data_IF_056434791592
#
_entry.id   IF_056434791592
#
_cell.length_a   1.000
_cell.length_b   1.000
_cell.length_c   1.000
_cell.angle_alpha   90.00
_cell.angle_beta   90.00
_cell.angle_gamma   90.00
#
_symmetry.space_group_name_H-M   'P 1'
#
loop_
_entity.id
_entity.type
_entity.pdbx_description
1 polymer ?
#
# COMPACT_ATOMS: atom_id res chain seq x y z
N UNK A 1 8.76 -32.60 9.85
CA UNK A 1 7.50 -32.64 8.74
C UNK A 1 7.59 -31.21 8.19
N UNK A 2 8.08 -30.85 6.93
CA UNK A 2 8.16 -29.52 6.91
C UNK A 2 6.28 -29.43 6.76
N UNK A 3 5.92 -28.20 7.32
CA UNK A 3 4.54 -27.58 7.47
C UNK A 3 4.04 -26.76 5.79
N UNK A 4 4.40 -27.70 4.85
CA UNK A 4 4.14 -26.84 3.58
C UNK A 4 2.95 -27.53 2.99
N UNK A 5 2.29 -26.34 2.11
CA UNK A 5 0.87 -26.71 1.70
C UNK A 5 1.28 -25.93 0.50
N UNK A 6 1.34 -26.61 -0.72
CA UNK A 6 0.67 -27.73 -1.26
C UNK A 6 2.18 -28.60 -0.35
N UNK A 7 2.58 -29.99 0.31
CA UNK A 7 3.35 -30.60 0.59
C UNK A 7 4.30 -31.28 0.28
N UNK A 8 3.96 -31.87 -1.29
CA UNK A 8 4.68 -32.79 -2.57
C UNK A 8 4.10 -32.26 -3.72
N UNK A 9 5.24 -32.21 -4.58
CA UNK A 9 5.23 -32.07 -5.79
C UNK A 9 4.45 -32.42 -6.16
N UNK A 10 3.21 -34.18 -6.35
CA UNK A 10 2.07 -34.54 -6.47
C UNK A 10 0.62 -33.55 -6.23
N UNK A 11 0.97 -33.12 -5.06
CA UNK A 11 -0.57 -32.23 -4.21
C UNK A 11 -0.41 -30.78 -5.45
N UNK A 12 1.25 -30.17 -5.59
CA UNK A 12 1.12 -29.29 -6.55
C UNK A 12 0.52 -29.64 -7.80
N UNK A 13 0.92 -30.34 -8.48
CA UNK A 13 0.72 -30.87 -9.49
C UNK A 13 -1.42 -30.90 -9.97
N UNK A 14 -1.85 -31.53 -8.95
CA UNK A 14 -2.92 -31.38 -8.75
C UNK A 14 -3.72 -29.78 -8.49
N UNK A 15 -2.97 -28.92 -7.72
CA UNK A 15 -3.64 -27.66 -7.56
C UNK A 15 -3.30 -26.49 -8.82
N UNK A 16 -2.02 -26.96 -9.68
CA UNK A 16 -1.83 -26.61 -10.98
C UNK A 16 -2.86 -26.80 -12.08
N UNK A 17 -3.75 -27.96 -11.81
CA UNK A 17 -4.87 -28.19 -12.83
C UNK A 17 -6.14 -26.95 -12.40
N UNK A 18 -6.15 -26.56 -11.82
CA UNK A 18 -7.14 -25.47 -10.59
C UNK A 18 -7.00 -24.34 -11.05
N UNK A 19 -5.54 -23.87 -11.58
CA UNK A 19 -5.41 -22.35 -11.66
C UNK A 19 -3.77 -22.00 -12.22
N UNK A 20 -3.13 -20.81 -12.80
CA UNK A 20 -2.15 -20.94 -12.79
C UNK A 20 -1.17 -19.93 -12.18
N UNK A 21 -1.81 -20.05 -11.29
CA UNK A 21 -0.48 -19.52 -10.05
C UNK A 21 -1.35 -19.79 -8.56
N UNK A 22 -0.23 -20.96 -7.73
CA UNK A 22 -0.07 -21.85 -7.01
C UNK A 22 0.51 -21.31 -6.31
N UNK A 23 0.49 -21.17 -4.82
CA UNK A 23 0.69 -20.50 -3.72
C UNK A 23 1.57 -21.89 -3.29
N UNK A 24 2.62 -22.06 -2.65
CA UNK A 24 3.14 -22.96 -2.18
C UNK A 24 3.44 -22.07 -0.41
N UNK A 25 2.96 -22.56 0.60
CA UNK A 25 2.88 -21.46 1.91
C UNK A 25 3.68 -22.20 2.52
N UNK A 26 4.23 -21.74 3.54
CA UNK A 26 4.72 -22.67 5.27
C UNK A 26 4.03 -21.97 6.34
N UNK A 27 3.59 -22.18 7.28
CA UNK A 27 3.21 -21.24 8.40
C UNK A 27 4.20 -21.44 9.39
N UNK A 28 4.67 -20.65 10.20
CA UNK A 28 5.80 -20.62 11.05
C UNK A 28 4.78 -19.87 12.77
N UNK A 29 5.53 -20.05 13.38
CA UNK A 29 5.59 -19.91 14.59
C UNK A 29 6.02 -18.35 14.75
N UNK A 30 5.70 -16.81 15.02
CA UNK A 30 5.79 -16.03 14.89
C UNK A 30 5.49 -14.84 16.33
N UNK A 31 5.41 -15.44 17.86
CA UNK A 31 4.51 -15.01 18.67
C UNK A 31 5.91 -14.56 19.73
N UNK A 32 7.24 -14.28 19.41
CA UNK A 32 8.54 -13.64 19.03
C UNK A 32 8.61 -12.69 18.12
N UNK A 33 7.98 -12.60 16.71
CA UNK A 33 8.00 -11.50 15.92
C UNK A 33 7.53 -10.71 16.00
N UNK A 34 7.82 -9.31 15.54
CA UNK A 34 6.92 -8.26 15.14
C UNK A 34 6.86 -8.15 13.02
N UNK A 35 6.20 -7.54 12.90
CA UNK A 35 6.29 -6.95 11.42
C UNK A 35 7.16 -6.18 11.00
N UNK A 36 7.60 -5.11 11.79
CA UNK A 36 8.52 -4.39 12.20
C UNK A 36 9.88 -5.01 11.86
N UNK A 37 10.14 -6.01 12.95
CA UNK A 37 11.18 -6.68 13.00
C UNK A 37 11.75 -7.74 11.87
N UNK A 38 10.72 -8.29 10.93
CA UNK A 38 10.89 -9.17 10.10
C UNK A 38 11.31 -8.00 8.79
N UNK A 39 10.47 -6.99 9.03
CA UNK A 39 10.42 -6.38 8.18
C UNK A 39 12.15 -5.53 8.16
N UNK A 40 12.66 -5.65 8.72
CA UNK A 40 14.16 -5.04 9.02
C UNK A 40 14.81 -5.82 8.69
N UNK A 41 14.77 -7.15 8.57
CA UNK A 41 15.93 -8.51 8.39
C UNK A 41 15.69 -8.53 6.60
N UNK A 42 14.65 -8.17 6.05
CA UNK A 42 14.35 -8.21 4.60
C UNK A 42 15.03 -7.35 3.53
N UNK A 43 14.57 -6.40 4.37
CA UNK A 43 14.28 -4.95 3.51
C UNK A 43 15.88 -4.37 2.87
N UNK A 44 17.30 -5.65 3.25
CA UNK A 44 18.15 -4.80 2.45
C UNK A 44 18.63 -6.01 1.16
N UNK A 45 17.84 -6.73 1.06
CA UNK A 45 17.86 -7.74 0.28
C UNK A 45 17.06 -7.11 -1.11
N UNK A 46 16.72 -6.27 -1.18
CA UNK A 46 16.08 -5.21 -2.40
C UNK A 46 16.10 -4.78 -1.62
N UNK A 47 16.32 -3.30 -3.35
CA UNK A 47 15.82 -1.81 -3.44
C UNK A 47 14.23 -1.41 -3.50
N UNK A 48 13.82 -2.08 -3.65
CA UNK A 48 11.97 -2.38 -3.84
C UNK A 48 11.33 -3.82 -2.47
N UNK A 49 10.72 -3.01 -1.55
CA UNK A 49 9.91 -3.96 -0.82
C UNK A 49 8.76 -2.71 -0.16
N UNK A 50 8.09 -3.61 0.59
CA UNK A 50 6.93 -2.89 1.52
C UNK A 50 6.35 -3.34 2.59
N UNK A 51 5.77 -2.99 3.60
CA UNK A 51 5.21 -3.28 4.76
C UNK A 51 3.94 -2.62 4.78
N UNK A 52 2.68 -3.48 4.84
CA UNK A 52 1.55 -2.75 4.77
C UNK A 52 0.43 -3.20 6.58
N UNK A 53 0.56 -2.20 6.90
CA UNK A 53 0.06 -2.56 8.49
C UNK A 53 -1.48 -1.76 8.61
N UNK A 54 -2.51 -2.52 9.35
CA UNK A 54 -3.61 -1.97 9.49
C UNK A 54 -4.15 -1.51 10.63
N UNK A 55 -4.81 -0.93 11.38
CA UNK A 55 -5.44 -0.36 12.59
C UNK A 55 -6.66 -0.39 12.47
N UNK A 56 -7.76 -1.06 13.66
CA UNK A 56 -9.32 -1.24 13.74
C UNK A 56 -9.37 -0.52 14.61
N UNK A 57 -10.05 0.49 14.56
CA UNK A 57 -10.96 1.29 16.06
C UNK A 57 -9.93 2.12 16.13
N UNK A 58 -8.67 2.57 15.85
CA UNK A 58 -7.83 3.34 16.27
C UNK A 58 -6.63 2.58 17.43
N UNK A 59 -7.14 1.27 17.99
CA UNK A 59 -6.23 0.35 18.90
C UNK A 59 -5.98 -0.29 18.99
N UNK A 60 -6.34 -1.00 18.14
CA UNK A 60 -6.38 -2.56 17.48
C UNK A 60 -5.86 -2.38 16.60
N UNK A 61 -4.58 -3.80 16.32
CA UNK A 61 -3.56 -3.88 15.22
C UNK A 61 -4.71 -4.92 14.26
N UNK A 62 -5.37 -4.77 13.09
CA UNK A 62 -5.87 -5.39 12.20
C UNK A 62 -5.85 -6.78 12.24
N UNK A 63 -6.09 -8.16 11.83
CA UNK A 63 -5.40 -9.52 11.63
C UNK A 63 -4.30 -9.52 10.89
N UNK A 64 -4.28 -9.04 9.84
CA UNK A 64 -2.79 -9.07 8.85
C UNK A 64 -1.87 -8.00 8.83
N UNK A 65 -0.83 -8.62 9.23
CA UNK A 65 -0.02 -7.22 8.37
C UNK A 65 0.93 -8.12 7.75
N UNK A 66 1.58 -7.48 6.14
CA UNK A 66 1.65 -8.21 4.96
C UNK A 66 3.25 -7.45 4.19
N UNK A 67 4.48 -8.01 4.45
CA UNK A 67 5.57 -7.99 3.96
C UNK A 67 6.02 -8.57 2.71
N UNK A 68 6.41 -7.79 1.58
CA UNK A 68 6.98 -8.26 0.51
C UNK A 68 8.13 -7.35 0.36
N UNK A 69 9.23 -8.63 -0.49
CA UNK A 69 10.50 -7.95 -0.97
C UNK A 69 10.77 -8.37 -1.91
N UNK A 70 11.72 -7.93 -2.83
CA UNK A 70 12.19 -8.02 -4.54
C UNK A 70 10.68 -9.03 -4.93
N UNK A 71 10.17 -7.50 -5.94
CA UNK A 71 9.22 -7.85 -6.56
C UNK A 71 9.78 -8.75 -8.07
N UNK A 72 9.38 -9.69 -8.75
CA UNK A 72 10.18 -10.23 -10.01
C UNK A 72 9.79 -9.07 -11.03
N UNK A 73 8.74 -7.81 -11.03
CA UNK A 73 8.38 -7.20 -11.84
C UNK A 73 7.55 -5.75 -11.63
N UNK A 74 8.55 -4.61 -11.86
CA UNK A 74 8.13 -3.20 -11.90
C UNK A 74 7.54 -2.58 -13.11
N UNK A 75 6.13 -1.90 -12.49
CA UNK A 75 5.56 -1.06 -13.93
C UNK A 75 5.27 0.29 -13.72
N UNK A 76 6.76 0.75 -14.18
CA UNK A 76 6.32 2.64 -13.85
C UNK A 76 5.50 3.54 -15.21
N UNK A 77 5.00 4.04 -14.71
CA UNK A 77 4.31 5.15 -16.01
C UNK A 77 4.79 6.65 -15.23
N UNK A 78 5.51 7.11 -16.68
CA UNK A 78 5.78 8.67 -16.42
C UNK A 78 5.57 9.36 -17.65
N UNK A 79 5.20 10.27 -17.62
CA UNK A 79 4.65 11.34 -18.79
C UNK A 79 3.46 10.63 -20.36
N UNK A 80 3.00 9.80 -19.44
CA UNK A 80 1.80 8.79 -19.97
C UNK A 80 3.04 7.24 -21.38
N UNK A 81 4.50 7.53 -20.87
CA UNK A 81 4.94 6.61 -20.98
C UNK A 81 5.27 5.35 -19.97
N UNK A 82 4.84 4.00 -20.64
CA UNK A 82 4.88 2.99 -19.71
C UNK A 82 5.80 2.28 -20.09
N UNK A 83 6.58 2.08 -18.41
CA UNK A 83 8.05 0.72 -18.73
C UNK A 83 7.86 -0.32 -17.78
N UNK A 84 7.94 -1.42 -18.24
CA UNK A 84 8.16 -2.82 -17.34
C UNK A 84 9.33 -2.87 -17.51
N UNK A 85 10.05 -3.55 -15.98
CA UNK A 85 11.07 -3.75 -15.65
C UNK A 85 10.94 -5.55 -15.36
N UNK A 86 11.84 -6.22 -15.76
CA UNK A 86 11.57 -8.09 -15.44
C UNK A 86 13.05 -8.61 -15.87
N UNK A 87 13.07 -9.18 -15.12
CA UNK A 87 14.30 -10.62 -15.29
C UNK A 87 15.33 -9.56 -15.66
N UNK A 88 16.21 -8.46 -15.19
CA UNK A 88 17.24 -7.60 -15.17
C UNK A 88 17.38 -7.22 -16.77
N UNK A 89 15.94 -6.84 -17.29
CA UNK A 89 15.57 -6.20 -18.42
C UNK A 89 14.43 -5.21 -18.53
N UNK A 90 14.50 -4.68 -19.14
CA UNK A 90 13.37 -3.09 -19.30
C UNK A 90 12.47 -2.93 -21.02
N UNK A 91 11.40 -3.12 -20.85
CA UNK A 91 10.85 -2.62 -22.03
C UNK A 91 9.70 -1.74 -22.13
N UNK A 92 9.34 -0.80 -22.92
CA UNK A 92 8.21 0.48 -23.02
C UNK A 92 7.11 -0.22 -23.55
N UNK A 93 6.13 -0.48 -23.03
CA UNK A 93 4.59 -0.81 -23.03
C UNK A 93 3.74 -0.12 -24.06
N UNK A 94 3.59 -0.85 -25.07
CA UNK A 94 2.48 -0.35 -26.53
C UNK A 94 1.04 -0.02 -25.92
N UNK A 95 1.28 0.06 -24.06
CA UNK A 95 -0.01 0.41 -23.87
C UNK A 95 -0.33 1.28 -22.71
N UNK A 96 -1.51 1.92 -22.48
CA UNK A 96 -1.27 2.73 -21.18
C UNK A 96 -1.18 1.74 -19.70
N UNK A 97 -1.11 2.29 -18.82
CA UNK A 97 -0.67 1.72 -18.01
C UNK A 97 -1.64 0.81 -17.25
N UNK A 98 -3.06 1.63 -17.30
CA UNK A 98 -4.05 0.48 -16.27
C UNK A 98 -4.58 -0.46 -17.79
N UNK A 99 -3.82 -0.18 -19.40
CA UNK A 99 -4.45 -1.87 -19.95
C UNK A 99 -3.23 -2.74 -19.58
N UNK A 100 -1.75 -2.55 -19.25
CA UNK A 100 -0.78 -3.34 -18.90
C UNK A 100 -1.02 -3.75 -17.78
N UNK A 101 -1.52 -3.19 -16.86
CA UNK A 101 -1.61 -3.59 -15.23
C UNK A 101 -3.18 -4.61 -15.65
N UNK A 102 -4.32 -4.44 -16.41
CA UNK A 102 -5.10 -5.43 -16.96
C UNK A 102 -4.47 -6.94 -17.53
N UNK A 103 -4.11 -6.26 -18.69
CA UNK A 103 -3.19 -7.18 -18.83
C UNK A 103 -2.12 -8.17 -18.00
N UNK A 104 -1.27 -7.42 -17.52
CA UNK A 104 -0.67 -8.73 -16.24
C UNK A 104 -1.31 -9.15 -15.04
N UNK A 105 -2.27 -8.88 -14.55
CA UNK A 105 -3.20 -9.45 -14.02
C UNK A 105 -3.85 -10.18 -14.81
N UNK A 106 -4.80 -10.48 -15.33
CA UNK A 106 -5.59 -10.98 -15.90
C UNK A 106 -5.48 -12.49 -16.65
N UNK A 107 -4.51 -12.71 -16.64
CA UNK A 107 -3.72 -14.20 -17.14
C UNK A 107 -3.61 -15.21 -15.96
N UNK A 108 -3.72 -14.22 -14.76
CA UNK A 108 -3.49 -15.09 -13.65
C UNK A 108 -4.77 -15.57 -13.06
N UNK A 109 -4.92 -16.89 -12.57
CA UNK A 109 -6.28 -17.49 -11.93
C UNK A 109 -5.51 -18.13 -10.48
N UNK A 110 -5.38 -17.59 -9.59
CA UNK A 110 -4.73 -18.06 -8.05
C UNK A 110 -5.79 -19.09 -7.85
N UNK A 111 -4.88 -20.34 -7.22
CA UNK A 111 -5.67 -21.17 -6.77
C UNK A 111 -5.89 -20.64 -5.33
N UNK A 112 -7.12 -21.16 -4.82
CA UNK A 112 -7.77 -21.15 -3.70
C UNK A 112 -6.97 -22.31 -2.30
N UNK A 113 -6.59 -21.78 -1.43
CA UNK A 113 -6.23 -22.69 -0.79
C UNK A 113 -6.90 -22.54 0.60
N UNK A 114 -7.64 -23.51 1.46
CA UNK A 114 -8.27 -23.00 2.81
C UNK A 114 -7.45 -22.36 4.04
N UNK A 115 -7.33 -21.15 4.64
CA UNK A 115 -6.79 -20.70 6.15
C UNK A 115 -5.71 -20.00 5.18
N UNK A 116 -5.82 -19.67 3.62
CA UNK A 116 -5.45 -18.60 3.24
C UNK A 116 -5.38 -17.38 4.16
N UNK A 117 -4.28 -15.73 4.03
CA UNK A 117 -4.38 -15.18 4.24
C UNK A 117 -5.12 -14.35 2.92
N UNK A 118 -5.99 -12.83 2.80
CA UNK A 118 -6.47 -12.21 1.73
C UNK A 118 -5.82 -11.50 1.01
N UNK A 119 -4.37 -11.65 0.92
CA UNK A 119 -3.71 -11.21 -0.14
C UNK A 119 -2.57 -12.14 -0.29
N UNK A 120 -2.41 -13.39 -1.26
CA UNK A 120 -0.99 -14.04 -1.47
C UNK A 120 -0.11 -13.52 -2.53
N UNK A 121 -0.53 -12.92 -3.47
CA UNK A 121 0.08 -12.30 -4.86
C UNK A 121 -0.12 -11.16 -5.05
N UNK A 122 0.41 -10.40 -6.03
CA UNK A 122 -0.43 -9.69 -6.55
C UNK A 122 0.52 -7.82 -6.50
N UNK A 123 -0.01 -7.39 -7.41
CA UNK A 123 1.06 -5.60 -7.54
C UNK A 123 0.85 -4.67 -5.78
N UNK A 124 1.62 -4.40 -5.99
CA UNK A 124 1.76 -3.36 -4.69
C UNK A 124 2.67 -1.88 -4.88
N UNK A 125 2.14 -0.57 -4.92
CA UNK A 125 2.70 0.19 -5.61
C UNK A 125 1.84 1.82 -5.00
N UNK A 126 1.71 2.48 -5.83
CA UNK A 126 0.86 4.00 -5.98
C UNK A 126 0.62 4.49 -7.14
N UNK A 127 -0.42 4.95 -7.32
CA UNK A 127 -1.06 5.79 -8.70
C UNK A 127 -0.89 7.73 -8.00
N UNK A 128 -0.28 8.49 -8.45
CA UNK A 128 -0.49 9.63 -8.22
C UNK A 128 -1.31 10.60 -8.61
N UNK A 129 -1.44 11.77 -8.35
CA UNK A 129 -2.79 12.29 -8.69
C UNK A 129 -2.80 12.69 -10.02
N UNK A 130 -1.37 12.75 -10.81
CA UNK A 130 -1.45 13.50 -11.79
C UNK A 130 -2.11 12.47 -12.76
N UNK A 131 -2.03 11.24 -12.50
CA UNK A 131 -2.81 10.25 -13.32
C UNK A 131 -4.12 10.61 -13.43
N UNK A 132 -4.65 11.22 -12.91
CA UNK A 132 -6.00 11.76 -12.99
C UNK A 132 -6.27 12.18 -14.55
N UNK A 133 -4.98 12.88 -15.56
CA UNK A 133 -4.78 13.12 -16.66
C UNK A 133 -5.13 12.33 -17.39
N UNK A 134 -5.05 10.68 -17.12
CA UNK A 134 -5.71 9.64 -18.19
C UNK A 134 -7.00 9.29 -18.23
N UNK A 135 -7.71 10.12 -17.73
CA UNK A 135 -9.63 10.05 -17.82
C UNK A 135 -9.51 11.48 -18.12
N UNK A 136 -9.69 12.78 -17.49
CA UNK A 136 -10.17 13.96 -17.55
C UNK A 136 -8.65 15.17 -18.43
N UNK A 137 -9.22 15.52 -18.92
CA UNK A 137 -8.59 16.98 -19.64
C UNK A 137 -8.55 17.96 -18.73
N UNK A 138 -7.54 17.61 -17.69
CA UNK A 138 -6.81 19.31 -16.83
C UNK A 138 -5.89 19.70 -17.39
N UNK A 139 -5.90 20.91 -17.33
CA UNK A 139 -4.42 21.75 -17.90
C UNK A 139 -3.28 21.07 -16.48
N UNK A 140 -2.17 21.01 -17.64
CA UNK A 140 -0.59 20.59 -17.00
C UNK A 140 0.31 21.92 -17.13
N UNK A 141 -0.14 23.11 -15.91
CA UNK A 141 1.12 24.28 -16.55
C UNK A 141 1.35 24.58 -15.02
N UNK A 142 1.35 23.58 -14.06
CA UNK A 142 2.60 23.26 -12.89
C UNK A 142 3.61 23.06 -13.18
N UNK A 143 4.94 23.14 -12.63
CA UNK A 143 6.65 22.79 -12.57
C UNK A 143 6.10 21.30 -11.82
N UNK A 144 6.38 20.30 -12.49
CA UNK A 144 7.14 19.41 -12.19
C UNK A 144 8.32 19.25 -11.25
N UNK A 145 8.17 19.69 -10.01
CA UNK A 145 9.47 19.78 -9.17
C UNK A 145 10.09 18.71 -8.12
N UNK A 146 8.75 17.48 -8.11
CA UNK A 146 9.15 16.00 -7.20
C UNK A 146 9.63 14.85 -8.62
N UNK A 147 9.52 15.23 -9.62
CA UNK A 147 10.26 14.28 -10.64
C UNK A 147 9.61 12.74 -10.30
N UNK A 148 8.57 12.74 -9.80
CA UNK A 148 7.95 11.72 -9.59
C UNK A 148 6.94 11.01 -11.04
N UNK A 149 7.55 9.55 -10.83
CA UNK A 149 6.33 8.38 -11.22
C UNK A 149 5.04 8.63 -11.12
N UNK A 150 4.00 9.09 -12.24
CA UNK A 150 2.81 9.16 -12.24
C UNK A 150 2.02 7.73 -11.55
N UNK A 151 2.70 7.11 -11.52
CA UNK A 151 2.35 5.20 -11.23
C UNK A 151 3.62 4.54 -11.11
N UNK A 152 3.32 3.98 -9.89
CA UNK A 152 4.60 2.98 -9.88
C UNK A 152 3.48 1.42 -9.31
N UNK A 153 3.87 0.57 -10.16
CA UNK A 153 3.11 -0.84 -9.24
C UNK A 153 4.47 -2.17 -9.44
N UNK A 154 4.44 -2.51 -8.09
CA UNK A 154 5.25 -3.50 -7.75
C UNK A 154 4.68 -4.87 -7.66
N UNK A 155 5.07 -5.82 -8.64
CA UNK A 155 4.67 -7.23 -8.67
C UNK A 155 5.12 -8.04 -7.05
N UNK A 156 4.94 -8.85 -6.40
CA UNK A 156 5.53 -9.73 -5.90
C UNK A 156 4.87 -10.73 -5.56
N UNK A 157 5.56 -11.94 -6.23
CA UNK A 157 5.52 -13.42 -5.75
C UNK A 157 6.06 -13.81 -4.19
N UNK A 158 6.47 -13.28 -3.86
CA UNK A 158 7.28 -14.21 -2.57
C UNK A 158 6.46 -13.04 -1.47
N UNK A 159 5.65 -13.40 -0.50
CA UNK A 159 5.21 -12.47 0.64
C UNK A 159 5.82 -13.40 2.49
N UNK A 160 5.52 -12.12 3.17
CA UNK A 160 5.22 -12.89 4.78
C UNK A 160 4.25 -12.28 4.95
N UNK A 161 3.19 -12.86 5.62
CA UNK A 161 2.13 -12.32 5.91
C UNK A 161 1.72 -13.07 7.34
N UNK A 162 1.52 -12.01 8.60
CA UNK A 162 1.33 -12.03 9.95
C UNK A 162 0.12 -12.42 9.81
N UNK A 163 -0.39 -13.51 10.67
CA UNK A 163 -2.03 -13.06 11.42
C UNK A 163 -1.47 -13.76 12.45
N UNK A 164 -1.49 -12.07 13.02
CA UNK A 164 -1.60 -11.54 14.66
C UNK A 164 -2.84 -12.67 15.34
N UNK A 165 -3.79 -12.78 15.13
CA UNK A 165 -4.94 -13.64 15.72
C UNK A 165 -4.57 -15.09 16.68
N UNK A 166 -3.80 -15.81 15.08
CA UNK A 166 -3.24 -17.10 15.00
C UNK A 166 -1.45 -16.97 15.87
N UNK A 167 -0.96 -15.78 15.76
CA UNK A 167 0.43 -15.71 16.24
C UNK A 167 1.39 -16.42 15.50
N UNK A 168 1.19 -16.46 13.50
CA UNK A 168 1.91 -17.18 12.93
C UNK A 168 2.34 -16.34 11.64
N UNK A 169 3.35 -16.49 11.29
CA UNK A 169 3.76 -16.03 9.86
C UNK A 169 3.06 -16.98 8.81
N UNK A 170 2.76 -16.67 7.69
CA UNK A 170 2.53 -17.14 6.44
C UNK A 170 3.64 -16.83 5.18
N UNK A 171 4.58 -18.00 5.04
CA UNK A 171 5.87 -17.93 4.47
C UNK A 171 5.18 -18.05 2.86
N UNK A 172 5.01 -17.32 1.77
CA UNK A 172 4.12 -17.54 0.65
C UNK A 172 5.39 -16.99 -0.11
N UNK A 173 5.50 -18.35 -1.11
CA UNK A 173 6.47 -18.13 -2.58
C UNK A 173 5.25 -18.77 -3.65
N UNK A 174 4.82 -18.08 -4.70
CA UNK A 174 4.16 -18.64 -6.02
C UNK A 174 4.87 -18.73 -7.13
N UNK A 175 4.16 -19.75 -7.61
CA UNK A 175 4.73 -20.52 -8.72
C UNK A 175 3.38 -19.95 -10.02
N UNK A 176 3.80 -19.49 -10.98
CA UNK A 176 3.30 -19.21 -12.02
C UNK A 176 3.36 -20.23 -12.91
N UNK A 177 2.60 -21.34 -13.37
CA UNK A 177 2.57 -22.48 -14.11
C UNK A 177 2.09 -22.14 -15.34
N UNK A 178 1.85 -20.59 -15.84
CA UNK A 178 1.51 -20.75 -17.73
C UNK A 178 0.42 -21.78 -17.91
N UNK A 179 -0.44 -22.07 -16.74
CA UNK A 179 -1.19 -23.43 -17.40
C UNK A 179 -0.58 -25.01 -17.85
N UNK A 180 0.82 -24.71 -17.31
CA UNK A 180 1.21 -25.98 -17.04
C UNK A 180 1.01 -27.15 -16.29
N UNK A 181 0.58 -28.23 -16.48
CA UNK A 181 0.49 -29.16 -15.40
C UNK A 181 1.66 -30.43 -15.29
N UNK A 182 2.41 -30.33 -15.88
CA UNK A 182 4.08 -30.97 -15.59
C UNK A 182 5.43 -30.25 -15.68
N UNK A 183 6.36 -30.98 -15.74
CA UNK A 183 7.40 -30.13 -15.95
C UNK A 183 8.00 -29.17 -14.55
N UNK A 184 6.82 -29.02 -14.06
CA UNK A 184 6.76 -27.75 -13.04
C UNK A 184 8.00 -27.98 -11.68
N UNK A 185 8.54 -29.45 -11.52
CA UNK A 185 9.43 -29.67 -10.51
C UNK A 185 10.34 -28.71 -9.98
N UNK A 186 11.50 -28.26 -10.97
CA UNK A 186 11.84 -27.17 -11.07
C UNK A 186 11.66 -25.71 -9.97
N UNK A 187 10.70 -25.46 -10.71
CA UNK A 187 9.39 -23.97 -10.31
C UNK A 187 9.15 -24.42 -8.75
N UNK A 188 8.55 -25.39 -8.47
CA UNK A 188 8.09 -25.92 -7.76
C UNK A 188 9.29 -26.04 -5.96
N UNK A 189 10.47 -26.88 -6.27
CA UNK A 189 11.44 -26.69 -5.78
C UNK A 189 11.85 -25.55 -5.46
N UNK A 190 11.98 -24.54 -6.67
CA UNK A 190 12.68 -23.38 -6.35
C UNK A 190 11.77 -22.24 -5.05
N UNK A 191 10.80 -22.05 -5.28
CA UNK A 191 9.24 -21.94 -4.15
C UNK A 191 9.80 -22.25 -2.43
N UNK A 192 9.86 -23.59 -2.85
CA UNK A 192 10.34 -24.27 -1.40
C UNK A 192 11.44 -24.07 -1.18
N UNK A 193 12.47 -23.81 -1.48
CA UNK A 193 13.74 -22.88 -1.66
C UNK A 193 13.78 -21.71 -0.88
N UNK A 194 13.14 -20.49 -1.44
CA UNK A 194 12.48 -19.46 -1.35
C UNK A 194 12.25 -19.58 -0.13
N UNK A 195 11.07 -20.14 0.31
CA UNK A 195 10.52 -20.30 1.88
C UNK A 195 11.43 -20.77 2.79
N UNK A 196 12.31 -21.56 2.40
CA UNK A 196 12.91 -22.03 3.59
C UNK A 196 14.51 -20.90 4.00
N UNK A 197 14.59 -19.85 2.94
CA UNK A 197 15.89 -18.55 2.75
C UNK A 197 15.06 -18.06 3.13
N UNK A 198 13.52 -17.30 3.58
CA UNK A 198 12.88 -16.73 4.18
C UNK A 198 12.91 -16.91 5.20
N UNK A 199 12.55 -17.88 5.81
CA UNK A 199 12.39 -18.28 7.29
C UNK A 199 13.84 -18.40 7.89
N UNK A 200 15.00 -18.61 7.11
CA UNK A 200 16.33 -18.51 7.88
C UNK A 200 16.23 -17.39 7.66
N UNK A 201 16.42 -16.26 7.22
CA UNK A 201 16.29 -14.64 7.73
C UNK A 201 15.61 -14.28 8.60
N UNK A 202 14.48 -15.44 8.80
CA UNK A 202 13.92 -14.23 9.92
C UNK A 202 14.45 -14.58 11.71
N UNK A 203 15.69 -15.94 11.58
CA UNK A 203 16.58 -16.18 12.45
C UNK A 203 17.90 -15.32 12.89
N UNK A 204 18.19 -14.27 11.78
CA UNK A 204 18.76 -12.98 11.24
C UNK A 204 19.02 -11.68 12.85
N UNK A 205 20.14 -11.96 13.42
CA UNK A 205 19.78 -10.54 14.57
C UNK A 205 19.07 -9.35 13.36
N UNK A 206 18.53 -8.28 14.31
CA UNK A 206 18.00 -7.13 13.38
C UNK A 206 19.39 -6.11 13.32
N UNK A 207 19.52 -5.85 12.55
CA UNK A 207 21.01 -5.01 12.68
C UNK A 207 20.18 -3.10 12.87
N UNK A 208 21.12 -2.42 14.27
CA UNK A 208 20.82 -0.88 14.40
C UNK A 208 20.39 -0.04 13.19
N UNK A 209 18.82 0.39 13.29
CA UNK A 209 18.88 1.15 12.09
C UNK A 209 20.20 2.60 12.46
N UNK A 210 20.90 3.44 11.77
CA UNK A 210 21.50 4.55 11.74
C UNK A 210 20.81 5.81 12.51
N UNK A 211 21.14 5.96 13.52
CA UNK A 211 21.16 6.86 14.17
C UNK A 211 21.75 8.65 13.98
N UNK A 212 22.29 8.69 13.22
CA UNK A 212 22.69 9.62 12.57
C UNK A 212 21.83 10.92 12.55
N UNK A 213 21.93 11.89 13.40
CA UNK A 213 21.57 13.23 13.48
C UNK A 213 20.77 13.94 13.53
N UNK A 214 20.23 13.83 14.97
CA UNK A 214 19.49 14.56 16.12
C UNK A 214 19.84 16.37 15.89
N UNK A 215 21.33 16.35 15.52
CA UNK A 215 21.87 17.87 15.33
C UNK A 215 21.41 18.85 14.88
N UNK A 216 20.53 18.22 13.47
CA UNK A 216 20.11 19.07 12.48
C UNK A 216 18.58 19.31 12.21
N UNK A 217 17.98 19.64 12.97
CA UNK A 217 16.29 19.93 12.73
C UNK A 217 16.48 20.87 11.69
N UNK A 218 16.57 21.03 10.49
CA UNK A 218 16.46 21.74 9.49
C UNK A 218 15.17 22.33 9.35
N UNK A 219 15.40 23.63 9.14
CA UNK A 219 13.71 24.47 8.84
C UNK A 219 12.29 23.50 8.41
N UNK A 220 11.33 23.54 8.54
CA UNK A 220 10.29 23.28 7.56
C UNK A 220 9.83 24.07 6.54
N UNK A 221 10.19 23.99 5.19
CA UNK A 221 10.11 24.94 4.27
C UNK A 221 8.88 24.37 3.33
N UNK A 222 7.68 25.26 3.02
CA UNK A 222 6.30 25.55 2.20
C UNK A 222 6.80 25.49 1.16
N UNK A 223 6.13 25.25 0.00
CA UNK A 223 6.54 25.32 -1.32
C UNK A 223 5.57 26.99 -1.71
N UNK A 224 4.63 27.64 -0.59
CA UNK A 224 4.15 28.15 -0.82
C UNK A 224 3.56 29.36 0.55
N UNK A 225 3.66 30.68 -0.12
CA UNK A 225 3.75 31.39 1.12
C UNK A 225 2.34 31.69 1.54
N UNK A 226 1.90 31.92 3.25
CA UNK A 226 0.99 31.78 3.91
C UNK A 226 -0.25 32.98 3.27
N UNK A 227 0.17 34.08 3.27
CA UNK A 227 -0.84 35.06 1.97
C UNK A 227 -1.05 34.47 0.94
N UNK A 228 -0.24 33.39 -0.06
CA UNK A 228 -0.74 32.86 -1.36
C UNK A 228 -1.68 31.74 -0.77
N UNK A 229 -1.53 31.30 -0.28
CA UNK A 229 -2.63 30.18 0.29
C UNK A 229 -4.44 30.78 0.53
N UNK A 230 -4.19 31.72 1.67
CA UNK A 230 -5.15 32.52 1.93
C UNK A 230 -5.81 32.94 0.49
N UNK A 231 -5.15 33.93 -0.26
CA UNK A 231 -5.58 34.27 -1.57
C UNK A 231 -6.37 33.40 -2.12
N UNK A 232 -5.87 31.72 -2.59
CA UNK A 232 -6.54 30.98 -3.14
C UNK A 232 -7.44 30.54 -2.82
N UNK A 233 -7.83 30.30 -0.97
CA UNK A 233 -9.07 29.94 -0.39
C UNK A 233 -10.03 31.51 -0.78
N UNK A 234 -9.93 32.45 -0.54
CA UNK A 234 -10.58 33.39 -1.68
C UNK A 234 -11.40 33.47 -2.32
N UNK A 235 -10.33 33.25 -3.33
CA UNK A 235 -10.79 33.05 -5.31
C UNK A 235 -10.99 31.52 -4.33
N UNK A 236 -10.95 30.78 -3.84
CA UNK A 236 -12.36 29.54 -3.98
C UNK A 236 -13.85 29.54 -3.40
N UNK A 237 -13.54 30.65 -2.28
CA UNK A 237 -14.60 31.08 -1.81
C UNK A 237 -16.11 31.87 -2.96
N UNK A 238 -15.22 32.68 -4.01
CA UNK A 238 -15.70 33.30 -5.37
C UNK A 238 -15.87 32.43 -6.29
N UNK A 239 -15.65 31.26 -6.53
CA UNK A 239 -16.27 30.05 -7.38
C UNK A 239 -17.30 29.39 -6.69
N UNK A 240 -17.31 29.34 -5.18
CA UNK A 240 -18.60 28.21 -4.54
C UNK A 240 -19.52 29.51 -4.90
N UNK A 241 -19.19 30.88 -4.20
CA UNK A 241 -20.70 31.79 -5.10
C UNK A 241 -20.82 31.92 -5.72
N UNK A 242 -20.44 32.04 -6.78
CA UNK A 242 -21.08 31.82 -8.60
C UNK A 242 -21.38 30.96 -8.70
N UNK A 243 -21.32 29.51 -8.15
CA UNK A 243 -21.81 28.60 -8.38
C UNK A 243 -21.38 27.37 -8.89
N UNK A 244 -19.94 27.83 -9.69
CA UNK A 244 -19.06 26.79 -10.43
C UNK A 244 -18.55 25.40 -9.75
N UNK A 245 -18.36 25.58 -8.39
CA UNK A 245 -18.12 24.41 -7.48
C UNK A 245 -18.77 24.23 -6.41
N UNK A 246 -18.96 23.60 -5.39
CA UNK A 246 -19.61 22.95 -4.62
C UNK A 246 -18.60 22.98 -3.26
N UNK A 247 -17.21 22.71 -3.77
CA UNK A 247 -16.18 21.78 -2.61
C UNK A 247 -14.64 22.39 -3.84
N UNK A 248 -13.78 22.77 -3.01
CA UNK A 248 -12.56 22.33 -3.56
C UNK A 248 -11.62 22.56 -2.18
N UNK A 249 -10.60 21.15 -2.64
CA UNK A 249 -9.88 21.07 -1.50
C UNK A 249 -8.30 21.18 -2.01
N UNK A 250 -7.82 22.84 -1.37
CA UNK A 250 -6.40 22.57 -1.90
C UNK A 250 -5.64 22.51 -1.16
N UNK A 251 -4.19 22.70 -1.66
CA UNK A 251 -3.26 21.59 -0.99
C UNK A 251 -2.23 22.48 -0.69
N UNK A 252 -0.88 22.28 -0.35
CA UNK A 252 0.45 23.14 0.18
C UNK A 252 1.28 22.10 0.40
N UNK A 253 2.72 21.86 -0.07
CA UNK A 253 3.56 20.58 0.60
C UNK A 253 4.43 21.80 1.27
N UNK A 254 4.86 20.70 2.62
CA UNK A 254 5.64 21.24 3.87
C UNK A 254 7.03 20.26 3.12
N UNK A 255 8.20 20.32 3.39
CA UNK A 255 9.47 19.92 3.31
C UNK A 255 10.56 20.02 4.57
N UNK A 256 11.51 19.48 4.92
CA UNK A 256 12.71 18.67 5.85
C UNK A 256 13.55 18.16 5.39
N UNK A 257 14.84 18.69 5.59
CA UNK A 257 15.75 17.47 5.66
C UNK A 257 15.64 16.43 6.40
N UNK A 258 15.53 15.14 5.45
CA UNK A 258 15.47 13.95 6.51
C UNK A 258 17.34 13.51 6.91
N UNK A 259 17.71 13.20 7.71
CA UNK A 259 18.82 12.58 8.13
C UNK A 259 18.81 11.13 8.82
N UNK A 260 17.71 10.86 9.23
CA UNK A 260 16.95 9.76 9.47
C UNK A 260 16.88 8.71 8.75
N UNK A 261 17.15 7.01 9.15
CA UNK A 261 16.40 6.45 7.79
C UNK A 261 14.94 6.21 7.68
N UNK A 262 14.79 6.42 6.48
CA UNK A 262 12.83 6.44 6.52
C UNK A 262 12.18 5.25 7.58
N UNK A 263 12.67 4.26 7.14
CA UNK A 263 11.66 3.22 8.28
C UNK A 263 11.74 3.85 9.73
N UNK A 264 12.85 4.42 10.16
CA UNK A 264 12.80 5.59 11.63
C UNK A 264 11.41 6.45 11.36
N UNK A 265 10.80 6.61 10.24
CA UNK A 265 9.59 7.70 10.58
C UNK A 265 8.34 6.90 10.45
N UNK A 266 8.42 5.44 9.50
CA UNK A 266 7.57 5.18 9.83
C UNK A 266 6.92 4.79 11.09
N UNK A 267 8.16 4.10 11.87
CA UNK A 267 8.05 3.22 13.31
C UNK A 267 7.59 4.85 14.20
N UNK A 268 8.49 5.84 13.89
CA UNK A 268 7.66 6.78 14.45
C UNK A 268 5.98 7.28 14.65
N UNK A 269 5.98 7.50 12.61
CA UNK A 269 4.48 7.44 12.82
C UNK A 269 3.46 6.36 13.23
N UNK A 270 3.77 4.97 13.60
CA UNK A 270 2.92 3.77 13.52
C UNK A 270 2.85 4.06 15.08
N UNK A 271 3.83 4.64 15.78
CA UNK A 271 3.56 4.91 17.66
C UNK A 271 2.41 6.38 17.77
N UNK A 272 2.97 7.36 16.80
CA UNK A 272 2.13 8.59 17.22
C UNK A 272 0.58 8.88 16.61
N UNK A 273 0.66 7.90 15.40
CA UNK A 273 -1.04 8.13 14.71
C UNK A 273 -1.48 6.12 13.99
N UNK A 274 -1.47 5.75 14.97
CA UNK A 274 -1.81 4.43 14.18
C UNK A 274 -3.03 4.57 13.57
N UNK A 275 -3.29 4.19 12.06
CA UNK A 275 -4.12 4.64 11.35
C UNK A 275 -4.60 3.14 10.51
N UNK A 276 -5.25 2.90 9.67
CA UNK A 276 -6.38 2.20 9.48
C UNK A 276 -5.48 1.58 7.85
N UNK A 277 -4.47 2.51 7.42
CA UNK A 277 -3.59 2.12 6.41
C UNK A 277 -2.54 2.93 6.67
N UNK A 278 -1.74 2.50 7.06
CA UNK A 278 -0.48 2.34 7.13
C UNK A 278 0.39 1.15 6.39
N UNK A 279 1.35 2.17 5.67
CA UNK A 279 1.72 1.75 4.36
C UNK A 279 3.65 2.37 4.64
N UNK A 280 4.57 1.22 4.49
CA UNK A 280 5.84 1.70 4.16
C UNK A 280 6.23 1.35 2.37
N UNK A 281 6.52 1.91 1.97
CA UNK A 281 6.90 1.56 0.45
C UNK A 281 8.24 1.80 0.28
N UNK A 282 9.34 1.27 -0.31
CA UNK A 282 10.69 1.31 -0.35
C UNK A 282 10.77 1.10 -2.09
N UNK A 283 11.41 2.22 -2.54
CA UNK A 283 12.00 2.04 -4.06
C UNK A 283 12.92 2.51 -4.63
N UNK A 284 14.27 1.38 -4.66
CA UNK A 284 15.36 2.47 -4.51
C UNK A 284 15.56 3.85 -3.98
N UNK A 285 16.14 4.59 -4.36
CA UNK A 285 16.17 5.92 -4.32
C UNK A 285 15.11 6.84 -3.07
N UNK A 286 13.96 6.53 -3.08
CA UNK A 286 12.48 6.77 -2.88
C UNK A 286 11.93 5.80 -1.72
N UNK A 287 11.14 6.79 -0.60
CA UNK A 287 10.39 5.43 0.04
C UNK A 287 8.88 6.51 0.17
N UNK A 288 7.88 5.96 0.36
CA UNK A 288 6.51 6.37 0.51
C UNK A 288 6.28 6.31 1.63
N UNK A 289 5.55 6.87 2.85
CA UNK A 289 5.17 6.33 4.25
C UNK A 289 4.07 7.22 4.46
N UNK A 290 3.14 6.13 5.11
CA UNK A 290 1.49 7.02 5.00
C UNK A 290 1.09 6.30 6.27
N UNK A 291 0.35 6.75 7.08
CA UNK A 291 -0.46 6.49 7.82
C UNK A 291 -2.23 7.44 7.52
N UNK A 292 -2.76 6.59 6.58
CA UNK A 292 -3.92 6.91 5.70
C UNK A 292 -5.23 6.89 6.66
N UNK A 293 -6.20 7.67 7.55
CA UNK A 293 -7.58 7.28 8.40
C UNK A 293 -8.12 6.73 6.97
N UNK A 294 -8.38 7.47 5.66
CA UNK A 294 -9.14 7.20 4.54
C UNK A 294 -9.00 5.98 3.30
N UNK A 295 -9.54 5.42 2.64
CA UNK A 295 -9.65 4.35 1.97
C UNK A 295 -10.72 5.23 0.77
N UNK A 296 -9.54 5.12 -0.51
CA UNK A 296 -10.43 5.46 -1.75
C UNK A 296 -11.66 4.78 -2.00
N UNK A 297 -11.19 3.33 -2.33
CA UNK A 297 -12.13 1.87 -2.93
C UNK A 297 -11.45 0.61 -2.44
N UNK A 298 -12.34 -0.35 -2.44
CA UNK A 298 -11.86 -1.50 -1.36
C UNK A 298 -12.85 -2.52 -2.60
N UNK A 299 -12.39 -3.50 -3.28
CA UNK A 299 -12.59 -4.07 -4.24
C UNK A 299 -12.15 -5.50 -4.21
N UNK A 300 -13.57 -6.06 -3.30
CA UNK A 300 -13.37 -8.07 -2.96
C UNK A 300 -14.03 -8.39 -4.14
N UNK A 301 -13.39 -9.41 -4.73
CA UNK A 301 -14.35 -10.69 -6.06
C UNK A 301 -15.56 -9.44 -6.77
N UNK A 302 -16.83 -9.22 -6.05
CA UNK A 302 -17.62 -8.45 -7.27
C UNK A 302 -18.48 -7.17 -6.23
N UNK A 303 -17.80 -7.47 -5.00
CA UNK A 303 -18.28 -6.39 -3.89
C UNK A 303 -17.50 -5.05 -3.85
N UNK A 304 -17.78 -3.98 -3.92
CA UNK A 304 -17.07 -2.54 -4.13
C UNK A 304 -17.14 -1.79 -2.51
N UNK A 305 -16.43 -1.01 -2.08
CA UNK A 305 -16.38 -0.52 -1.21
C UNK A 305 -16.24 1.04 -1.13
N UNK A 306 -16.76 1.83 -0.61
CA UNK A 306 -16.43 2.99 -0.74
C UNK A 306 -16.86 3.39 0.77
N UNK A 307 -15.77 4.66 1.36
CA UNK A 307 -16.00 4.95 2.68
C UNK A 307 -15.55 5.96 3.03
N UNK A 308 -16.19 7.61 2.50
CA UNK A 308 -15.80 8.63 2.50
C UNK A 308 -16.28 9.21 3.86
N UNK A 309 -14.79 9.89 4.54
CA UNK A 309 -14.69 10.48 5.52
C UNK A 309 -15.04 12.27 5.05
N UNK A 310 -16.10 12.69 6.26
CA UNK A 310 -16.12 14.20 6.36
C UNK A 310 -16.68 14.52 7.54
N UNK A 311 -16.04 15.76 7.95
CA UNK A 311 -15.98 16.23 9.06
C UNK A 311 -15.53 15.43 10.23
N UNK A 312 -14.76 16.75 11.16
CA UNK A 312 -14.14 16.15 11.88
C UNK A 312 -14.14 17.02 13.35
N UNK A 313 -14.00 16.34 14.74
CA UNK A 313 -13.82 17.36 15.87
C UNK A 313 -12.69 16.55 16.64
N UNK A 314 -11.79 17.48 17.09
CA UNK A 314 -10.93 16.70 18.02
C UNK A 314 -11.23 15.59 19.03
N UNK A 315 -10.71 14.71 19.60
CA UNK A 315 -11.41 13.94 20.72
C UNK A 315 -11.41 14.89 22.17
N UNK A 316 -12.24 13.92 22.98
CA UNK A 316 -12.55 14.65 24.14
C UNK A 316 -11.54 14.50 25.21
N UNK A 317 -11.42 15.13 26.28
CA UNK A 317 -10.65 15.19 27.45
C UNK A 317 -11.20 13.99 28.33
N UNK A 318 -12.22 13.75 27.83
CA UNK A 318 -12.96 12.80 29.14
C UNK A 318 -14.05 11.97 28.40
N UNK A 319 -14.42 10.82 28.46
CA UNK A 319 -15.63 10.02 27.63
C UNK A 319 -16.70 10.49 27.33
N UNK A 320 -17.47 11.01 28.27
CA UNK A 320 -18.37 12.48 28.06
C UNK A 320 -18.04 13.46 26.93
N UNK A 321 -17.62 14.18 27.25
CA UNK A 321 -16.82 15.28 26.53
C UNK A 321 -16.88 14.43 25.25
N UNK A 322 -16.28 13.41 24.56
CA UNK A 322 -15.80 13.16 23.59
C UNK A 322 -16.69 12.51 22.48
N UNK A 323 -17.65 11.74 23.59
CA UNK A 323 -19.66 11.73 23.26
C UNK A 323 -20.18 12.69 22.99
N UNK A 324 -20.17 13.99 23.61
CA UNK A 324 -20.54 14.91 22.88
C UNK A 324 -20.24 15.82 22.25
N UNK A 325 -18.78 15.89 21.61
CA UNK A 325 -18.24 16.02 20.16
C UNK A 325 -18.66 15.24 19.35
N UNK A 326 -19.11 13.91 19.79
CA UNK A 326 -19.95 13.12 18.59
C UNK A 326 -20.99 13.40 18.16
N UNK A 327 -21.90 13.45 19.01
CA UNK A 327 -22.95 14.30 18.55
C UNK A 327 -23.39 15.19 17.86
N UNK A 328 -22.11 16.46 18.69
CA UNK A 328 -22.47 17.70 17.78
C UNK A 328 -21.91 17.58 16.23
N UNK A 329 -21.05 16.50 16.32
CA UNK A 329 -20.72 16.52 14.69
C UNK A 329 -21.64 15.95 14.23
N UNK A 330 -22.23 15.27 14.58
CA UNK A 330 -23.50 14.61 14.04
C UNK A 330 -24.46 15.06 13.59
N UNK A 331 -24.73 16.48 14.57
CA UNK A 331 -25.72 17.35 14.62
C UNK A 331 -25.37 18.35 13.72
N UNK A 332 -24.44 18.77 13.62
CA UNK A 332 -23.48 19.78 12.63
C UNK A 332 -24.25 19.71 11.18
N UNK A 333 -24.99 20.89 11.05
CA UNK A 333 -26.23 20.69 9.38
C UNK A 333 -24.74 20.94 8.20
N UNK A 334 -24.10 21.49 8.68
CA UNK A 334 -23.17 21.74 7.56
C UNK A 334 -21.92 20.66 7.25
N UNK A 335 -21.44 19.87 8.28
CA UNK A 335 -20.87 18.93 8.10
C UNK A 335 -21.62 17.82 8.25
N UNK A 336 -22.93 17.79 7.82
CA UNK A 336 -23.14 16.77 7.32
C UNK A 336 -23.86 16.54 5.97
N UNK A 337 -23.91 18.03 5.10
CA UNK A 337 -24.36 18.28 4.35
C UNK A 337 -23.23 17.77 2.83
N UNK A 338 -21.61 18.09 3.55
CA UNK A 338 -20.91 18.12 3.31
C UNK A 338 -20.58 16.51 3.13
N UNK A 339 -20.83 15.87 3.89
CA UNK A 339 -20.80 14.63 3.89
C UNK A 339 -21.74 13.42 2.90
N UNK A 340 -22.83 14.19 3.16
CA UNK A 340 -23.86 13.37 2.52
C UNK A 340 -23.29 13.94 0.35
N UNK A 341 -23.18 15.31 0.30
CA UNK A 341 -22.38 15.31 -0.67
C UNK A 341 -21.14 14.29 -1.63
N UNK A 342 -20.37 13.98 -0.37
CA UNK A 342 -19.05 12.63 -0.94
C UNK A 342 -19.84 11.49 -0.79
N UNK A 343 -21.00 11.28 -0.73
CA UNK A 343 -21.99 10.28 -0.90
C UNK A 343 -22.07 9.86 -1.80
N UNK A 344 -23.19 10.97 -2.42
CA UNK A 344 -23.65 10.54 -3.70
C UNK A 344 -22.81 10.86 -4.74
N UNK A 345 -21.13 11.72 -4.80
CA UNK A 345 -20.19 11.07 -5.50
C UNK A 345 -20.17 10.02 -5.43
N UNK A 346 -19.76 9.54 -5.03
CA UNK A 346 -19.33 8.00 -4.41
C UNK A 346 -19.90 7.14 -5.36
N UNK A 347 -21.63 7.47 -5.20
CA UNK A 347 -22.85 7.10 -5.07
C UNK A 347 -22.77 6.97 -7.15
N UNK A 348 -21.76 8.28 -7.51
CA UNK A 348 -22.02 8.25 -9.21
C UNK A 348 -20.82 7.28 -9.90
N UNK A 349 -19.66 7.25 -8.93
CA UNK A 349 -18.58 6.66 -9.37
C UNK A 349 -18.64 5.10 -8.88
N UNK A 350 -19.19 4.44 -8.25
CA UNK A 350 -19.53 3.26 -8.48
C UNK A 350 -20.76 2.82 -9.39
#
# INVERSE_FOLDING_TARGET
MRNLAPSTYDEFLKLAEQGTVVPVIKQVLADLLTPVAAYLKMERLSPHSFLLESVEGGEHVARYSFLGFDPHMVVRCRDGQVMIESGGGSEVADQPMLGVLRRLTGRHIPVKLPDVPPFVCGAVGYIGYDAVRWFERIPDANPDDLKMDDAVMMFFSRLMVFDHVRHQIHLIANVFTEGRTDGLEGEYRKAVDDIEAMEARLEDPIEPLPTKGTENRGSVRSNLKKEMFEKAVERAKEYITAGDIFQVVLSQRFQVPLAAHPFQVYRALRVINPSPYMVYLKMEDRAIITASPEMLVRATGRKLEYRPIAGTRRRGDTDTEDTLLGEELRADEKEVAEHVMLVDLGRNDL
#
